data_IF_113707200643
#
_entry.id   IF_113707200643
#
_cell.length_a   1.000
_cell.length_b   1.000
_cell.length_c   1.000
_cell.angle_alpha   90.00
_cell.angle_beta   90.00
_cell.angle_gamma   90.00
#
_symmetry.space_group_name_H-M   'P 1'
#
loop_
_entity.id
_entity.type
_entity.pdbx_description
1 polymer ?
#
# COMPACT_ATOMS: atom_id res chain seq x y z
N UNK A 1 -13.36 -81.26 10.14
CA UNK A 1 -13.56 -80.11 10.45
C UNK A 1 -12.16 -79.29 10.07
N UNK A 2 -11.54 -78.84 8.64
CA UNK A 2 -10.65 -78.22 8.45
C UNK A 2 -10.66 -76.66 8.48
N UNK A 3 -9.60 -76.27 9.65
CA UNK A 3 -9.21 -74.79 9.98
C UNK A 3 -9.38 -74.13 8.63
N UNK A 4 -10.06 -73.06 8.19
CA UNK A 4 -9.68 -72.16 7.52
C UNK A 4 -8.58 -70.78 7.60
N UNK A 5 -7.48 -70.89 7.00
CA UNK A 5 -6.69 -69.53 7.33
C UNK A 5 -7.27 -68.66 7.89
N UNK A 6 -6.71 -67.81 8.80
CA UNK A 6 -6.88 -66.34 8.48
C UNK A 6 -6.18 -65.69 7.70
N UNK A 7 -6.67 -65.28 7.05
CA UNK A 7 -6.03 -64.33 5.74
C UNK A 7 -5.53 -62.73 6.79
N UNK A 8 -3.96 -62.78 7.23
CA UNK A 8 -3.57 -61.23 7.75
C UNK A 8 -3.39 -60.94 6.50
N UNK A 9 -4.47 -59.69 6.21
CA UNK A 9 -4.56 -58.09 5.41
C UNK A 9 -2.98 -57.69 6.26
N UNK A 10 -1.96 -58.09 5.19
CA UNK A 10 -0.48 -57.24 5.55
C UNK A 10 -1.37 -56.13 4.90
N UNK A 11 -1.30 -54.90 6.17
CA UNK A 11 -1.51 -53.55 6.04
C UNK A 11 -0.42 -53.31 5.11
N UNK A 12 -0.75 -52.46 3.63
CA UNK A 12 -0.03 -52.27 3.14
C UNK A 12 0.89 -50.96 3.86
N UNK A 13 2.62 -51.02 3.52
CA UNK A 13 3.29 -49.67 4.44
C UNK A 13 2.61 -48.14 3.93
N UNK A 14 2.38 -47.97 4.91
CA UNK A 14 1.77 -46.70 4.58
C UNK A 14 2.71 -45.25 4.56
N UNK A 15 2.97 -44.86 2.63
CA UNK A 15 4.03 -44.13 2.53
C UNK A 15 3.52 -42.80 2.83
N UNK A 16 3.74 -42.64 4.01
CA UNK A 16 4.07 -41.14 4.23
C UNK A 16 4.50 -40.09 3.85
N UNK A 17 5.66 -40.32 2.52
CA UNK A 17 6.36 -39.50 2.08
C UNK A 17 5.99 -38.73 1.04
N UNK A 18 4.85 -39.41 0.35
CA UNK A 18 4.20 -38.18 -0.52
C UNK A 18 3.36 -36.97 0.52
N UNK A 19 2.59 -37.67 1.27
CA UNK A 19 2.19 -36.82 2.27
C UNK A 19 3.10 -35.39 2.96
N UNK A 20 3.95 -35.88 3.49
CA UNK A 20 5.42 -35.03 3.83
C UNK A 20 5.64 -34.28 3.02
N UNK A 21 6.56 -34.63 2.02
CA UNK A 21 6.96 -33.81 0.59
C UNK A 21 5.94 -32.78 -0.07
N UNK A 22 4.64 -33.37 0.31
CA UNK A 22 3.37 -31.84 -0.33
C UNK A 22 3.43 -30.84 1.28
N UNK A 23 3.82 -31.08 2.12
CA UNK A 23 3.99 -30.36 3.30
C UNK A 23 4.80 -29.95 3.58
N UNK A 24 5.80 -30.24 3.15
CA UNK A 24 7.04 -29.35 3.62
C UNK A 24 7.49 -28.27 2.22
N UNK A 25 6.52 -28.57 1.06
CA UNK A 25 6.65 -28.03 -0.39
C UNK A 25 5.47 -26.64 -0.19
N UNK A 26 4.74 -27.46 0.61
CA UNK A 26 3.83 -26.00 0.75
C UNK A 26 4.33 -25.19 1.47
N UNK A 27 4.77 -25.21 2.76
CA UNK A 27 5.64 -24.10 3.74
C UNK A 27 6.95 -23.66 3.36
N UNK A 28 7.94 -24.33 2.39
CA UNK A 28 8.56 -23.87 1.73
C UNK A 28 8.20 -22.85 0.26
N UNK A 29 7.19 -22.75 0.00
CA UNK A 29 5.96 -22.24 -1.24
C UNK A 29 5.85 -20.84 -0.44
N UNK A 30 5.10 -20.68 1.02
CA UNK A 30 4.48 -20.29 1.88
C UNK A 30 5.95 -19.03 2.17
N UNK A 31 6.45 -19.52 2.49
CA UNK A 31 8.19 -18.83 2.92
C UNK A 31 8.20 -17.76 1.80
N UNK A 32 8.48 -18.61 0.74
CA UNK A 32 9.26 -18.11 -0.44
C UNK A 32 8.14 -16.93 -0.63
N UNK A 33 6.46 -16.86 -0.93
CA UNK A 33 5.69 -16.26 -1.45
C UNK A 33 5.80 -14.68 -0.12
N UNK A 34 6.22 -15.12 0.58
CA UNK A 34 5.65 -14.28 1.72
C UNK A 34 6.76 -12.97 1.22
N UNK A 35 7.91 -13.64 1.67
CA UNK A 35 9.62 -12.97 0.88
C UNK A 35 9.48 -12.19 -0.19
N UNK A 36 8.88 -12.90 -1.30
CA UNK A 36 8.33 -12.01 -2.58
C UNK A 36 7.81 -11.22 -2.28
N UNK A 37 6.69 -11.05 -2.07
CA UNK A 37 5.48 -9.66 -0.94
C UNK A 37 6.35 -8.94 -0.32
N UNK A 38 6.96 -9.29 0.70
CA UNK A 38 8.24 -8.26 1.52
C UNK A 38 9.32 -7.22 0.56
N UNK A 39 9.55 -7.91 -0.74
CA UNK A 39 10.67 -7.82 -1.62
C UNK A 39 9.89 -6.90 -2.74
N UNK A 40 8.42 -6.83 -3.20
CA UNK A 40 7.66 -6.30 -4.12
C UNK A 40 6.93 -5.03 -3.39
N UNK A 41 7.13 -4.86 -1.89
CA UNK A 41 7.00 -4.00 -1.28
C UNK A 41 7.90 -3.31 -1.39
N UNK A 42 8.86 -3.03 -1.17
CA UNK A 42 9.90 -2.03 -0.65
C UNK A 42 10.58 -1.29 -1.85
N UNK A 43 10.63 -1.93 -3.10
CA UNK A 43 11.78 -0.76 -3.68
C UNK A 43 11.06 -1.26 -5.39
N UNK A 44 10.56 -2.23 -5.99
CA UNK A 44 10.30 -2.57 -6.77
C UNK A 44 9.05 -2.18 -7.14
N UNK A 45 7.88 -2.13 -6.18
CA UNK A 45 6.46 -0.73 -6.63
C UNK A 45 6.85 0.22 -7.24
N UNK A 46 7.72 0.81 -7.13
CA UNK A 46 7.34 2.22 -8.04
C UNK A 46 8.03 2.29 -9.63
N UNK A 47 9.04 1.32 -9.97
CA UNK A 47 9.27 1.10 -11.13
C UNK A 47 8.34 0.74 -12.15
N UNK A 48 7.39 -0.54 -11.26
CA UNK A 48 6.37 -1.17 -12.47
C UNK A 48 5.16 -1.28 -11.97
N UNK A 49 4.08 -0.26 -11.62
CA UNK A 49 3.37 -0.81 -10.99
C UNK A 49 2.45 -1.86 -10.91
N UNK A 50 2.28 -1.78 -12.14
CA UNK A 50 0.97 -3.06 -12.78
C UNK A 50 1.74 -4.30 -12.80
N UNK A 51 2.66 -4.71 -13.07
CA UNK A 51 4.04 -6.09 -13.80
C UNK A 51 3.88 -6.32 -11.91
N UNK A 52 4.23 -5.60 -10.38
CA UNK A 52 4.45 -5.68 -9.37
C UNK A 52 2.43 -5.90 -8.84
N UNK A 53 1.37 -4.95 -9.48
CA UNK A 53 0.24 -5.62 -9.06
C UNK A 53 0.19 -7.44 -9.41
N UNK A 54 0.24 -7.42 -10.94
CA UNK A 54 -0.16 -8.90 -11.01
C UNK A 54 0.82 -9.60 -10.31
N UNK A 55 2.08 -9.53 -9.90
CA UNK A 55 3.05 -10.48 -9.06
C UNK A 55 2.25 -10.55 -7.93
N UNK A 56 1.94 -9.51 -6.81
CA UNK A 56 0.84 -9.54 -5.49
C UNK A 56 -0.34 -10.48 -5.85
N UNK A 57 -0.82 -10.20 -6.82
CA UNK A 57 -2.11 -11.20 -7.20
C UNK A 57 -2.01 -12.69 -7.18
N UNK A 58 -1.18 -12.42 -8.33
CA UNK A 58 0.06 -14.14 -8.49
C UNK A 58 0.02 -14.81 -6.74
N UNK A 59 1.24 -14.03 -6.59
CA UNK A 59 1.58 -14.25 -4.89
C UNK A 59 0.68 -14.46 -3.99
N UNK A 60 -0.83 -13.97 -3.96
CA UNK A 60 -1.67 -14.49 -3.09
C UNK A 60 -2.32 -15.60 -3.47
N UNK A 61 -2.62 -16.00 -4.73
CA UNK A 61 -3.39 -16.81 -5.32
C UNK A 61 -2.51 -18.26 -4.54
N UNK A 62 -1.19 -18.35 -4.93
CA UNK A 62 -0.33 -18.99 -5.09
C UNK A 62 -0.18 -19.35 -3.26
N UNK A 63 -0.28 -18.23 -2.50
CA UNK A 63 -0.38 -18.40 -0.89
C UNK A 63 -1.44 -19.21 -0.49
N UNK A 64 -2.45 -19.24 -1.08
CA UNK A 64 -4.21 -20.07 -0.98
C UNK A 64 -3.46 -21.38 -1.12
N UNK A 65 -3.37 -21.72 -2.53
CA UNK A 65 -3.54 -22.98 -3.15
C UNK A 65 -2.24 -23.20 -2.64
N UNK A 66 -0.82 -23.15 -1.65
CA UNK A 66 0.02 -23.86 -1.13
C UNK A 66 -0.59 -24.37 0.40
N UNK A 67 -1.53 -23.06 0.95
CA UNK A 67 -1.99 -23.86 1.97
C UNK A 67 -3.19 -24.47 1.98
N UNK A 68 -4.17 -24.56 1.69
CA UNK A 68 -4.90 -25.62 0.84
C UNK A 68 -4.45 -27.08 1.17
N UNK A 69 -2.83 -26.92 0.04
CA UNK A 69 -2.62 -28.12 -0.13
C UNK A 69 -1.60 -28.57 1.17
N UNK A 70 -1.40 -27.95 1.86
CA UNK A 70 -1.02 -27.78 3.63
C UNK A 70 -1.66 -28.37 4.38
N UNK A 71 -2.71 -28.19 4.26
CA UNK A 71 -4.29 -28.26 5.15
C UNK A 71 -4.64 -30.07 4.83
N UNK A 72 -4.41 -30.17 3.82
CA UNK A 72 -5.07 -31.19 2.82
C UNK A 72 -4.38 -32.52 3.27
N UNK A 73 -2.90 -31.82 2.65
CA UNK A 73 -1.87 -33.03 3.53
C UNK A 73 -1.93 -33.78 5.07
N UNK A 74 -1.53 -32.30 5.75
CA UNK A 74 -2.02 -32.31 7.12
C UNK A 74 -2.80 -33.31 7.77
N UNK A 75 -4.19 -32.92 7.11
CA UNK A 75 -5.23 -34.10 7.26
C UNK A 75 -5.32 -35.65 6.89
N UNK A 76 -4.78 -35.74 5.54
CA UNK A 76 -4.16 -37.10 5.22
C UNK A 76 -3.23 -37.52 6.05
N UNK A 77 -2.81 -37.36 6.71
CA UNK A 77 -1.24 -37.90 7.33
C UNK A 77 -2.42 -37.85 8.93
N UNK A 78 -3.29 -37.14 9.40
CA UNK A 78 -3.53 -37.40 10.43
C UNK A 78 -4.66 -38.43 10.55
N UNK A 79 -5.10 -38.69 9.83
CA UNK A 79 -6.21 -39.67 8.93
C UNK A 79 -5.39 -41.30 8.90
N UNK A 80 -4.83 -41.02 8.29
CA UNK A 80 -3.82 -42.45 7.85
C UNK A 80 -2.69 -43.04 8.71
N UNK A 81 -1.69 -42.04 9.18
CA UNK A 81 -0.74 -41.91 10.03
C UNK A 81 -0.72 -42.51 11.64
N UNK A 82 0.04 -43.03 12.39
CA UNK A 82 0.26 -43.47 13.31
C UNK A 82 1.49 -42.36 14.08
N UNK A 83 1.75 -42.51 15.43
CA UNK A 83 2.59 -41.71 16.48
C UNK A 83 2.61 -40.34 16.00
N UNK A 84 4.17 -39.73 15.94
CA UNK A 84 4.44 -38.55 15.99
C UNK A 84 4.16 -38.21 14.52
N UNK A 85 3.81 -38.85 13.56
CA UNK A 85 3.40 -38.37 11.99
C UNK A 85 2.28 -37.55 12.18
N UNK A 86 1.08 -38.49 13.01
CA UNK A 86 -0.58 -37.99 13.56
C UNK A 86 -0.08 -35.71 13.90
N UNK A 87 1.33 -35.98 14.66
CA UNK A 87 1.80 -34.18 15.07
C UNK A 87 1.87 -33.35 14.06
N UNK A 88 3.05 -34.41 13.09
CA UNK A 88 3.08 -33.49 12.10
C UNK A 88 2.14 -33.13 11.58
N UNK A 89 1.27 -34.23 11.07
CA UNK A 89 0.13 -33.77 10.08
C UNK A 89 -1.07 -32.87 11.11
N UNK A 90 -1.57 -33.27 12.09
CA UNK A 90 -1.96 -31.95 13.22
C UNK A 90 -1.58 -30.09 12.82
N UNK A 91 -0.14 -29.97 12.83
CA UNK A 91 0.62 -29.02 12.73
C UNK A 91 0.50 -28.13 11.58
N UNK A 92 0.61 -29.19 10.44
CA UNK A 92 0.38 -28.90 8.93
C UNK A 92 -1.19 -28.31 8.74
N UNK A 93 -1.77 -29.18 9.65
CA UNK A 93 -3.88 -28.90 9.15
C UNK A 93 -3.90 -27.44 9.24
N UNK A 94 -3.22 -27.37 11.25
CA UNK A 94 -3.79 -25.88 11.79
C UNK A 94 -2.74 -25.43 11.23
N UNK A 95 -1.74 -25.40 10.52
CA UNK A 95 -1.29 -24.37 10.22
C UNK A 95 -1.71 -23.62 8.47
N UNK A 96 -1.84 -24.40 8.17
CA UNK A 96 -2.65 -24.11 6.70
C UNK A 96 -3.81 -24.01 6.88
N UNK A 97 -4.39 -23.85 8.03
CA UNK A 97 -6.02 -23.52 8.40
C UNK A 97 -5.76 -21.93 8.90
N UNK A 98 -4.69 -21.83 9.72
CA UNK A 98 -4.13 -20.19 10.09
C UNK A 98 -4.13 -19.36 9.14
N UNK A 99 -3.47 -19.95 8.06
CA UNK A 99 -2.93 -19.15 6.72
C UNK A 99 -4.46 -18.77 6.30
N UNK A 100 -5.03 -19.82 6.25
CA UNK A 100 -6.13 -19.40 5.37
C UNK A 100 -7.38 -18.42 5.77
N UNK A 101 -7.61 -18.39 7.21
CA UNK A 101 -8.03 -17.95 7.90
C UNK A 101 -7.52 -16.20 7.90
N UNK A 102 -6.07 -15.92 7.66
CA UNK A 102 -5.20 -14.83 7.70
C UNK A 102 -5.67 -13.72 6.25
N UNK A 103 -5.72 -15.40 5.53
CA UNK A 103 -5.59 -15.03 3.96
C UNK A 103 -7.38 -14.36 3.23
N UNK A 104 -8.38 -14.99 4.41
CA UNK A 104 -9.75 -14.95 4.01
C UNK A 104 -10.23 -13.20 4.63
N UNK A 105 -9.54 -13.14 5.64
CA UNK A 105 -10.12 -12.06 6.83
C UNK A 105 -9.10 -10.34 6.20
N UNK A 106 -10.18 -9.27 6.62
CA UNK A 106 -9.79 -7.95 6.17
C UNK A 106 -8.75 -7.96 7.30
N UNK A 107 -7.55 -7.16 6.39
CA UNK A 107 -7.97 -6.19 5.29
C UNK A 107 -7.19 -6.83 3.81
N UNK A 108 -7.32 -8.58 3.69
CA UNK A 108 -6.42 -8.84 2.81
C UNK A 108 -7.42 -9.02 1.21
N UNK A 109 -8.54 -9.79 1.25
CA UNK A 109 -9.26 -8.93 0.45
C UNK A 109 -9.65 -7.67 -0.64
N UNK A 110 -9.82 -6.87 0.64
CA UNK A 110 -9.66 -5.51 -0.36
C UNK A 110 -8.75 -4.49 -0.15
N UNK A 111 -7.45 -5.40 -0.03
CA UNK A 111 -6.04 -5.46 -0.94
C UNK A 111 -5.80 -6.41 -2.21
N UNK A 112 -6.15 -7.28 -1.86
CA UNK A 112 -6.35 -8.18 -3.43
C UNK A 112 -7.12 -7.00 -4.48
N UNK A 113 -8.56 -6.57 -3.97
CA UNK A 113 -9.69 -5.92 -4.92
C UNK A 113 -8.36 -4.95 -5.34
N UNK A 114 -7.80 -4.23 -4.49
CA UNK A 114 -6.88 -2.83 -5.12
C UNK A 114 -5.44 -3.71 -5.99
N UNK A 115 -5.24 -4.39 -5.82
CA UNK A 115 -3.83 -4.86 -6.67
C UNK A 115 -4.53 -5.63 -7.95
N UNK A 116 -5.92 -5.85 -7.62
CA UNK A 116 -6.64 -6.52 -8.93
C UNK A 116 -7.10 -5.19 -10.09
N UNK A 117 -7.46 -4.47 -9.25
CA UNK A 117 -7.89 -3.16 -9.95
C UNK A 117 -6.40 -2.41 -10.57
N UNK A 118 -5.53 -2.47 -10.07
CA UNK A 118 -4.27 -2.08 -10.57
C UNK A 118 -3.90 -2.60 -11.71
N UNK A 119 -3.54 -3.95 -11.72
CA UNK A 119 -3.16 -4.77 -12.61
C UNK A 119 -4.14 -4.70 -13.68
N UNK A 120 -5.31 -4.69 -13.63
CA UNK A 120 -6.33 -4.77 -14.57
C UNK A 120 -6.36 -3.15 -15.52
N UNK A 121 -5.78 -2.59 -14.82
CA UNK A 121 -5.54 -1.23 -15.27
C UNK A 121 -7.05 -0.14 -15.30
N UNK A 122 -8.21 -0.64 -13.92
CA UNK A 122 -9.07 -0.03 -13.74
C UNK A 122 -8.38 1.51 -12.94
N UNK A 123 -7.38 1.58 -12.16
CA UNK A 123 -7.11 2.58 -11.13
C UNK A 123 -6.24 3.50 -12.19
N UNK A 124 -6.36 4.58 -12.18
CA UNK A 124 -5.96 5.47 -13.27
C UNK A 124 -5.25 6.31 -11.82
N UNK A 125 -3.72 6.52 -12.46
CA UNK A 125 -2.84 7.46 -11.55
C UNK A 125 -2.92 8.86 -11.37
N UNK A 126 -2.92 9.48 -10.71
CA UNK A 126 -2.97 11.51 -10.81
C UNK A 126 -2.42 11.56 -12.26
N UNK A 127 -2.49 12.33 -12.79
CA UNK A 127 -2.21 12.96 -14.14
C UNK A 127 -1.43 13.48 -13.93
N UNK A 128 -0.10 13.77 -14.61
CA UNK A 128 1.00 14.47 -14.42
C UNK A 128 1.66 14.87 -15.97
N UNK A 129 1.59 16.25 -16.04
CA UNK A 129 1.74 16.60 -17.55
C UNK A 129 3.04 18.01 -17.37
N UNK A 130 3.85 17.72 -17.90
CA UNK A 130 5.01 19.01 -18.10
C UNK A 130 5.04 19.78 -19.30
N UNK A 131 4.31 21.01 -18.54
CA UNK A 131 4.18 22.33 -19.06
C UNK A 131 5.43 22.82 -19.66
N UNK A 132 6.35 22.72 -20.68
CA UNK A 132 7.65 23.26 -20.74
C UNK A 132 7.68 24.69 -21.03
N UNK A 133 6.82 25.59 -21.16
CA UNK A 133 7.20 27.03 -21.44
C UNK A 133 7.16 27.80 -19.82
N UNK A 134 6.04 26.56 -18.86
CA UNK A 134 6.22 27.19 -17.90
C UNK A 134 6.83 27.11 -17.00
N UNK A 135 7.84 25.66 -17.48
CA UNK A 135 8.93 25.24 -16.13
C UNK A 135 8.23 24.58 -15.43
N UNK A 136 6.90 23.59 -15.44
CA UNK A 136 5.86 23.29 -14.90
C UNK A 136 5.50 22.10 -14.35
N UNK A 137 5.50 21.28 -13.65
CA UNK A 137 5.02 20.11 -13.90
C UNK A 137 3.11 20.38 -12.84
N UNK A 138 2.14 20.30 -13.82
CA UNK A 138 0.75 20.24 -12.99
C UNK A 138 0.72 18.25 -12.85
N UNK A 139 0.27 18.33 -11.88
CA UNK A 139 0.08 16.92 -10.48
C UNK A 139 -1.77 17.01 -10.64
N UNK A 140 -2.40 16.68 -11.10
CA UNK A 140 -3.84 16.38 -11.05
C UNK A 140 -5.00 15.22 -10.12
N UNK A 141 -5.83 15.31 -10.03
CA UNK A 141 -6.90 14.16 -9.47
C UNK A 141 -6.37 13.16 -8.40
N UNK A 142 -6.45 12.10 -8.40
CA UNK A 142 -6.21 11.32 -7.18
C UNK A 142 -4.84 10.84 -7.29
N UNK A 143 -4.55 10.67 -6.06
CA UNK A 143 -3.39 10.04 -6.12
C UNK A 143 -3.61 8.16 -5.42
N UNK A 144 -3.79 7.94 -6.49
CA UNK A 144 -3.64 6.35 -6.47
C UNK A 144 -2.19 5.71 -7.14
N UNK A 145 -2.72 4.33 -7.05
CA UNK A 145 -1.43 3.57 -6.99
C UNK A 145 -0.70 3.76 -8.43
N UNK A 146 0.83 4.04 -8.37
CA UNK A 146 1.63 4.46 -9.51
C UNK A 146 1.57 6.09 -9.73
N UNK A 147 1.02 6.79 -9.06
CA UNK A 147 0.78 8.12 -9.24
C UNK A 147 2.50 8.55 -9.26
N UNK A 148 3.34 8.27 -8.06
CA UNK A 148 4.48 8.44 -7.78
C UNK A 148 5.34 7.86 -8.97
N UNK A 149 5.22 7.07 -9.48
CA UNK A 149 6.18 6.32 -10.47
C UNK A 149 6.19 7.33 -11.56
N UNK A 150 4.82 7.37 -12.23
CA UNK A 150 4.58 8.40 -13.19
C UNK A 150 4.74 9.79 -13.02
N UNK A 151 4.75 10.42 -12.02
CA UNK A 151 5.96 11.40 -11.37
C UNK A 151 7.33 11.72 -11.43
N UNK A 152 8.06 10.75 -11.30
CA UNK A 152 9.39 10.24 -11.32
C UNK A 152 9.58 10.42 -12.84
N UNK A 153 8.63 9.70 -13.35
CA UNK A 153 9.18 9.06 -14.82
C UNK A 153 9.17 10.70 -16.11
N UNK A 154 7.94 11.54 -15.90
CA UNK A 154 7.63 13.00 -15.95
C UNK A 154 8.91 13.71 -15.36
N UNK A 155 9.39 14.18 -14.24
CA UNK A 155 10.44 14.64 -13.48
C UNK A 155 12.01 14.40 -14.18
N UNK A 156 11.84 12.89 -14.56
CA UNK A 156 13.68 12.58 -14.73
C UNK A 156 13.39 13.36 -16.76
N UNK A 157 12.41 13.22 -16.98
CA UNK A 157 11.83 14.12 -18.91
C UNK A 157 12.50 15.64 -18.48
N UNK A 158 11.85 16.15 -17.11
CA UNK A 158 11.63 17.45 -17.49
C UNK A 158 13.04 18.06 -16.53
N UNK A 159 13.97 18.13 -17.12
CA UNK A 159 15.25 18.81 -16.18
C UNK A 159 15.47 20.00 -16.18
N UNK A 160 14.80 20.92 -16.27
CA UNK A 160 14.39 22.05 -16.40
C UNK A 160 13.33 22.68 -15.61
N UNK A 161 12.18 21.77 -14.63
CA UNK A 161 11.44 22.03 -14.07
C UNK A 161 11.81 22.78 -13.06
N UNK A 162 10.75 24.03 -12.54
CA UNK A 162 11.33 24.64 -11.17
C UNK A 162 9.53 24.50 -10.54
N UNK A 163 8.67 24.10 -10.96
CA UNK A 163 7.51 24.77 -9.66
C UNK A 163 6.57 23.13 -9.94
N UNK A 164 6.33 22.89 -9.05
CA UNK A 164 4.71 22.04 -8.96
C UNK A 164 3.51 22.16 -8.80
N UNK A 165 2.68 22.78 -9.98
CA UNK A 165 1.36 22.78 -9.25
C UNK A 165 0.33 21.44 -8.89
N UNK A 166 -0.27 21.51 -7.63
CA UNK A 166 -0.73 20.12 -7.36
C UNK A 166 -2.30 20.95 -6.92
N UNK A 167 -3.05 19.83 -7.51
CA UNK A 167 -4.64 19.45 -7.13
C UNK A 167 -5.48 18.31 -7.10
N UNK A 168 -6.15 18.63 -6.34
CA UNK A 168 -6.83 17.52 -6.43
C UNK A 168 -7.76 16.84 -4.67
N UNK A 169 -8.34 15.38 -4.93
CA UNK A 169 -8.70 15.78 -3.46
C UNK A 169 -7.77 14.58 -2.18
N UNK A 170 -6.95 14.26 -2.98
CA UNK A 170 -5.73 13.36 -2.38
C UNK A 170 -5.62 12.14 -2.94
N UNK A 171 -5.23 11.05 -1.53
CA UNK A 171 -5.23 9.65 -1.89
C UNK A 171 -4.36 8.80 -0.89
N UNK A 172 -3.59 7.57 -1.32
CA UNK A 172 -2.66 7.43 -1.01
C UNK A 172 -1.39 8.11 -0.43
N UNK A 173 -1.30 8.35 1.25
CA UNK A 173 -0.30 8.84 1.46
C UNK A 173 0.58 8.33 1.23
N UNK A 174 1.18 7.27 1.09
CA UNK A 174 2.43 6.77 0.24
C UNK A 174 3.02 7.44 -0.91
N UNK A 175 2.33 7.13 -1.41
CA UNK A 175 2.22 7.78 -2.99
C UNK A 175 2.50 8.92 -3.21
N UNK A 176 1.86 10.52 -1.87
CA UNK A 176 2.12 11.61 -1.71
C UNK A 176 3.84 11.74 -0.99
N UNK A 177 3.92 10.90 -0.56
CA UNK A 177 5.01 10.83 0.20
C UNK A 177 6.51 10.80 -0.46
N UNK A 178 6.27 10.02 -1.41
CA UNK A 178 7.25 9.69 -2.81
C UNK A 178 7.53 10.89 -3.55
N UNK A 179 6.29 11.66 -4.01
CA UNK A 179 6.07 12.97 -4.82
C UNK A 179 7.32 13.89 -4.29
N UNK A 180 6.71 13.78 -2.84
CA UNK A 180 7.22 14.80 -1.92
C UNK A 180 8.76 14.87 -1.79
N UNK A 181 8.97 13.56 -1.51
CA UNK A 181 10.46 13.60 -1.26
C UNK A 181 11.30 13.80 -2.79
N UNK A 182 10.79 13.21 -3.73
CA UNK A 182 11.27 13.94 -5.00
C UNK A 182 11.44 15.48 -5.28
N UNK A 183 10.10 15.91 -4.77
CA UNK A 183 10.38 17.38 -4.46
C UNK A 183 11.04 18.19 -4.01
N UNK A 184 11.61 17.77 -2.65
CA UNK A 184 12.37 18.36 -2.07
C UNK A 184 13.49 18.18 -2.02
N UNK A 185 14.06 16.34 -3.14
CA UNK A 185 15.29 16.58 -3.33
C UNK A 185 16.00 17.53 -4.70
N UNK A 186 15.06 17.46 -5.32
CA UNK A 186 15.41 18.59 -6.42
C UNK A 186 15.22 20.05 -5.91
N UNK A 187 14.51 20.45 -4.76
CA UNK A 187 14.27 21.75 -4.51
C UNK A 187 13.46 22.62 -4.99
N UNK A 188 12.10 21.59 -5.31
CA UNK A 188 11.26 22.46 -6.20
C UNK A 188 10.51 23.10 -5.49
N UNK A 189 9.58 24.07 -6.23
CA UNK A 189 8.55 25.19 -5.33
C UNK A 189 7.60 24.59 -5.81
N UNK A 190 6.35 24.71 -5.24
CA UNK A 190 4.73 23.53 -5.26
C UNK A 190 4.22 24.84 -5.01
N UNK A 191 2.75 24.92 -5.74
CA UNK A 191 1.84 25.54 -5.99
C UNK A 191 0.34 24.96 -6.38
N UNK A 192 -0.65 25.70 -5.22
CA UNK A 192 -1.91 25.12 -5.43
C UNK A 192 -2.28 26.67 -6.10
N UNK A 193 -3.28 26.17 -7.65
CA UNK A 193 -3.48 27.26 -8.11
C UNK A 193 -5.21 26.99 -8.10
N UNK A 194 -5.85 26.06 -7.39
CA UNK A 194 -7.02 25.69 -7.22
C UNK A 194 -7.40 24.88 -6.15
N UNK A 195 -7.75 23.56 -5.85
CA UNK A 195 -7.47 22.99 -4.54
C UNK A 195 -7.07 21.87 -4.26
N UNK A 196 -6.30 21.58 -3.00
CA UNK A 196 -5.52 20.42 -3.02
C UNK A 196 -6.17 19.91 -1.70
N UNK A 197 -6.40 18.73 -1.44
CA UNK A 197 -7.07 18.37 -0.16
C UNK A 197 -6.29 17.26 0.19
N UNK A 198 -6.41 16.44 1.58
CA UNK A 198 -5.52 15.19 2.19
C UNK A 198 -4.31 15.38 2.36
N UNK A 199 -4.01 13.78 1.33
CA UNK A 199 -2.76 13.56 0.78
C UNK A 199 -1.71 14.88 -0.20
N UNK A 200 -2.86 15.69 -0.90
CA UNK A 200 -2.08 16.11 -1.38
C UNK A 200 -1.50 17.18 -0.88
N UNK A 201 -2.13 18.11 0.26
CA UNK A 201 -1.28 19.18 1.34
C UNK A 201 0.11 18.44 1.65
N UNK A 202 0.38 17.65 1.84
CA UNK A 202 1.28 16.49 1.63
C UNK A 202 2.85 17.02 0.62
N UNK A 203 2.41 16.96 -0.82
CA UNK A 203 2.89 17.08 -1.57
C UNK A 203 3.09 18.70 -2.07
N UNK A 204 2.17 19.59 -1.52
CA UNK A 204 2.31 21.05 -1.34
C UNK A 204 3.15 21.33 -0.61
N UNK A 205 3.17 20.73 0.61
CA UNK A 205 3.98 21.25 1.96
C UNK A 205 5.54 20.57 1.40
N UNK A 206 5.82 19.89 0.51
CA UNK A 206 7.21 19.50 0.04
C UNK A 206 7.80 20.86 -0.88
N UNK A 207 7.70 21.24 -1.06
CA UNK A 207 7.83 22.50 -2.13
C UNK A 207 8.96 23.38 -0.55
N UNK A 208 9.90 24.06 -1.56
CA UNK A 208 11.12 25.18 -1.01
C UNK A 208 10.35 26.50 -0.80
N UNK A 209 9.36 27.06 -1.91
CA UNK A 209 8.57 27.90 -1.84
C UNK A 209 7.06 27.22 -2.07
N UNK A 210 6.07 27.84 -1.23
CA UNK A 210 4.92 27.25 -1.06
C UNK A 210 4.06 28.23 -1.73
N UNK A 211 3.05 28.12 -2.81
CA UNK A 211 2.73 29.13 -3.77
C UNK A 211 1.01 29.21 -3.85
N UNK A 212 0.43 29.71 -3.42
CA UNK A 212 -0.97 30.04 -3.31
C UNK A 212 -1.62 30.50 -3.74
N UNK A 213 -2.27 30.53 -5.01
CA UNK A 213 -3.54 31.74 -5.56
C UNK A 213 -4.45 32.08 -4.66
N UNK A 214 -4.80 33.14 -4.90
CA UNK A 214 -5.71 33.78 -3.42
C UNK A 214 -7.40 33.01 -3.54
N UNK A 215 -7.56 32.38 -4.12
CA UNK A 215 -8.87 31.64 -4.37
C UNK A 215 -8.88 30.30 -4.37
N UNK A 216 -7.32 29.44 -4.13
CA UNK A 216 -7.20 28.06 -4.16
C UNK A 216 -7.66 27.77 -2.71
N UNK A 217 -7.72 26.57 -1.96
CA UNK A 217 -8.14 26.07 -1.06
C UNK A 217 -7.54 24.91 -0.62
N UNK A 218 -7.07 24.67 0.44
CA UNK A 218 -6.12 23.91 0.70
C UNK A 218 -6.74 23.04 1.97
N UNK A 219 -7.63 21.85 1.46
CA UNK A 219 -7.91 20.77 3.31
C UNK A 219 -6.89 19.48 3.69
N UNK A 220 -7.61 19.81 5.47
CA UNK A 220 -6.76 19.10 5.95
C UNK A 220 -7.77 17.92 6.81
N UNK A 221 -7.82 16.83 6.84
CA UNK A 221 -7.95 15.71 7.95
C UNK A 221 -7.07 14.72 8.05
N UNK A 222 -7.49 14.30 9.32
CA UNK A 222 -6.95 12.70 9.81
C UNK A 222 -6.61 11.71 8.72
N UNK A 223 -5.71 10.88 8.16
CA UNK A 223 -5.77 9.80 7.27
C UNK A 223 -6.60 8.57 8.22
N UNK A 224 -7.13 8.07 7.19
CA UNK A 224 -7.71 6.67 7.32
C UNK A 224 -6.77 5.53 6.96
N UNK A 225 -6.72 4.19 8.12
CA UNK A 225 -6.44 2.86 7.74
C UNK A 225 -7.20 2.45 7.36
N UNK A 226 -6.40 0.88 6.30
CA UNK A 226 -7.75 0.40 5.31
C UNK A 226 -8.84 -0.21 6.53
N UNK A 227 -8.38 -0.36 7.75
CA UNK A 227 -9.49 -0.97 8.48
C UNK A 227 -10.53 0.44 8.81
N UNK A 228 -10.78 1.53 7.97
CA UNK A 228 -11.42 2.40 8.58
C UNK A 228 -11.03 3.51 10.03
N UNK A 229 -9.98 2.86 10.64
CA UNK A 229 -9.59 3.46 12.17
C UNK A 229 -8.94 4.76 11.45
N UNK A 230 -8.70 5.84 12.02
CA UNK A 230 -7.38 6.93 12.10
C UNK A 230 -5.92 6.37 11.91
N UNK A 231 -5.14 6.71 11.32
CA UNK A 231 -3.77 6.36 10.76
C UNK A 231 -2.61 7.03 11.72
N UNK A 232 -2.81 7.17 12.67
CA UNK A 232 -2.34 7.61 14.26
C UNK A 232 -0.55 7.71 13.52
N UNK A 233 0.24 7.09 13.27
CA UNK A 233 1.47 6.88 12.59
C UNK A 233 1.59 7.94 11.85
N UNK A 234 0.64 7.71 10.54
CA UNK A 234 0.84 8.59 9.44
C UNK A 234 0.15 10.32 9.73
N UNK A 235 -0.56 10.38 10.75
CA UNK A 235 -0.87 11.54 11.11
C UNK A 235 0.42 12.44 11.45
N UNK A 236 0.76 11.44 12.76
CA UNK A 236 2.11 12.06 13.97
C UNK A 236 2.96 12.14 12.50
N UNK A 237 3.24 11.67 11.99
CA UNK A 237 4.58 11.84 10.67
C UNK A 237 4.44 13.29 10.06
N UNK A 238 3.28 13.56 9.49
CA UNK A 238 2.50 14.61 8.76
C UNK A 238 2.38 15.86 9.30
N UNK A 239 1.96 16.16 11.13
CA UNK A 239 2.06 17.45 11.99
C UNK A 239 3.59 17.22 12.10
N UNK A 240 4.09 16.65 12.42
CA UNK A 240 5.52 16.54 12.34
C UNK A 240 6.71 17.45 11.43
N UNK A 241 6.52 16.55 10.27
CA UNK A 241 6.93 17.24 8.81
C UNK A 241 6.50 19.24 9.03
N UNK A 242 4.89 19.22 9.19
CA UNK A 242 4.66 20.32 8.83
C UNK A 242 5.13 21.29 9.95
N UNK A 243 5.30 21.35 10.80
CA UNK A 243 5.45 21.70 12.34
C UNK A 243 7.12 22.15 11.95
N UNK A 244 8.09 20.87 11.53
CA UNK A 244 8.97 21.44 11.06
C UNK A 244 10.02 22.26 9.86
N UNK A 245 8.66 22.66 8.93
CA UNK A 245 8.60 23.65 8.24
C UNK A 245 8.04 25.31 8.53
N UNK A 246 7.52 24.90 9.88
CA UNK A 246 7.02 26.45 10.29
C UNK A 246 5.87 26.57 10.60
N UNK A 247 4.86 25.68 10.23
CA UNK A 247 3.52 25.81 10.31
C UNK A 247 3.43 25.81 11.85
N UNK A 248 2.07 26.63 11.80
CA UNK A 248 2.01 27.02 13.65
C UNK A 248 0.70 25.79 14.09
N UNK A 249 1.10 25.22 15.31
CA UNK A 249 0.76 24.34 16.06
C UNK A 249 -0.38 24.05 16.08
N UNK A 250 -1.64 25.72 16.34
CA UNK A 250 -2.84 25.64 16.21
C UNK A 250 -3.27 25.35 15.13
N UNK A 251 -2.74 25.68 14.30
CA UNK A 251 -3.53 25.13 12.64
C UNK A 251 -3.11 23.64 12.66
N UNK A 252 -1.71 22.80 12.86
CA UNK A 252 -1.73 21.32 12.79
C UNK A 252 -3.05 20.64 13.27
N UNK A 253 -3.06 21.29 14.91
CA UNK A 253 -3.83 20.40 15.85
C UNK A 253 -5.70 20.47 15.14
N UNK A 254 -6.03 21.89 14.80
CA UNK A 254 -7.13 21.32 14.18
C UNK A 254 -7.57 21.08 12.58
N UNK A 255 -6.65 20.81 11.96
CA UNK A 255 -6.06 19.36 10.77
C UNK A 255 -6.43 18.30 11.44
N UNK A 256 -5.16 17.76 12.18
CA UNK A 256 -5.22 16.09 13.23
C UNK A 256 -6.96 16.10 13.85
N UNK A 257 -7.33 17.25 14.24
CA UNK A 257 -8.33 16.67 14.93
C UNK A 257 -9.65 16.22 14.27
N UNK A 258 -9.48 16.84 13.20
CA UNK A 258 -10.53 16.63 11.93
C UNK A 258 -10.82 15.53 11.82
N UNK A 259 -11.92 14.89 11.95
CA UNK A 259 -12.44 13.29 11.63
C UNK A 259 -11.90 12.53 9.67
N UNK A 260 -11.08 11.33 9.78
CA UNK A 260 -11.38 11.07 8.05
C UNK A 260 -12.63 11.03 6.86
N UNK A 261 -13.69 11.27 7.96
CA UNK A 261 -14.92 11.48 6.89
C UNK A 261 -15.24 12.86 6.77
N UNK A 262 -14.77 14.11 7.90
CA UNK A 262 -14.93 15.34 7.16
C UNK A 262 -13.35 16.19 6.30
N UNK A 263 -13.57 16.90 6.36
CA UNK A 263 -12.42 18.02 5.76
C UNK A 263 -12.50 19.37 6.10
N UNK A 264 -11.51 20.22 6.65
CA UNK A 264 -11.36 21.38 7.38
C UNK A 264 -10.78 21.94 5.69
N UNK A 265 -11.06 22.79 5.58
CA UNK A 265 -11.00 23.60 4.26
C UNK A 265 -10.31 25.02 4.71
N UNK A 266 -9.31 25.06 4.23
CA UNK A 266 -8.52 26.59 4.67
C UNK A 266 -8.26 27.46 3.02
N UNK A 267 -8.83 28.84 2.95
CA UNK A 267 -8.29 29.50 1.78
C UNK A 267 -6.70 30.26 1.86
N UNK A 268 -6.40 30.58 1.47
CA UNK A 268 -5.29 31.26 1.51
C UNK A 268 -4.96 32.36 2.35
N UNK A 269 -5.96 33.15 3.00
CA UNK A 269 -5.73 34.12 4.16
C UNK A 269 -5.94 33.03 5.56
N UNK A 270 -5.77 32.17 5.70
CA UNK A 270 -5.60 31.42 6.70
C UNK A 270 -4.59 30.42 6.33
N UNK A 271 -4.27 29.60 5.24
CA UNK A 271 -3.07 28.54 5.34
C UNK A 271 -1.57 29.77 4.89
N UNK A 272 -1.76 30.89 4.91
CA UNK A 272 -0.34 31.91 4.56
C UNK A 272 0.15 32.75 5.85
N UNK A 273 -0.96 32.83 6.82
CA UNK A 273 0.30 33.55 8.42
C UNK A 273 -0.29 32.73 8.75
N UNK A 274 -0.67 31.07 8.59
CA UNK A 274 -0.47 29.76 9.63
C UNK A 274 0.73 28.86 9.20
N UNK A 275 1.61 29.82 7.89
CA UNK A 275 2.98 29.16 7.34
C UNK A 275 2.60 27.83 6.71
N UNK A 276 1.81 27.65 6.36
CA UNK A 276 1.19 26.13 5.07
C UNK A 276 1.69 26.93 3.69
N UNK A 277 1.11 28.04 3.40
CA UNK A 277 1.79 28.59 2.37
C UNK A 277 2.83 30.01 2.85
N UNK A 278 3.96 30.18 2.16
CA UNK A 278 4.90 30.96 1.97
C UNK A 278 4.80 32.32 0.92
N UNK A 279 3.78 31.96 -0.03
CA UNK A 279 3.56 32.95 -0.76
C UNK A 279 2.20 32.81 -0.70
N UNK A 280 1.20 34.08 -1.67
CA UNK A 280 0.02 34.09 -2.21
C UNK A 280 0.42 35.17 -3.38
N UNK A 281 0.08 34.27 -4.45
CA UNK A 281 0.53 34.94 -6.24
C UNK A 281 -0.46 36.32 -5.91
N UNK A 282 0.29 37.18 -6.36
CA UNK A 282 -0.31 38.91 -6.99
C UNK A 282 -0.70 38.88 -5.73
N UNK A 283 -0.19 38.84 -4.99
CA UNK A 283 -0.32 39.71 -3.64
C UNK A 283 1.12 41.05 -3.22
#
# INVERSE_FOLDING_TARGET
MRARPVRKDAAEPFTGGRSLAVLLLSILALAGLRAGAMLADMDFWWTYPRANAWLLVLLYWGALAASLAAAGAGLVLVMRASGCWRVIGLAGAAGGGWVLITLGSAPMPELLEEYWNVAAGNVRPANVVYEREARLIRLSGGLERGSAAQFKEILNAAADVRIVDVSGPGGLVYEARWISRMIEERGLDTMVSTECHSACVDIFASGKRRLMYPKAVVGLHSARTFTGGVAEDANSRFTERLYKIGVEPRFLMVGSDTPPDDIWINTARQAYPAGLATEVVGQ
#
